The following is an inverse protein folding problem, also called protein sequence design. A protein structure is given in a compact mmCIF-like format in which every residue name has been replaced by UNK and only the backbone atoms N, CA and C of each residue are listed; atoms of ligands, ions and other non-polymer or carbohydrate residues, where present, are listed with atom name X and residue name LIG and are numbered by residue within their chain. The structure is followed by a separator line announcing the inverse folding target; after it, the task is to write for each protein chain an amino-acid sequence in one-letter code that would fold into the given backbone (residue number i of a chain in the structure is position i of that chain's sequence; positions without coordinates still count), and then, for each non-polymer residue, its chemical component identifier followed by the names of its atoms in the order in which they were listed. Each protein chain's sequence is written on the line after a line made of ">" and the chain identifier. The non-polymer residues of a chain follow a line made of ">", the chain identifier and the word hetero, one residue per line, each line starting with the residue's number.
data_IF_052695488477
#
_entry.id   IF_052695488477
#
_cell.length_a   1.000
_cell.length_b   1.000
_cell.length_c   1.000
_cell.angle_alpha   90.00
_cell.angle_beta   90.00
_cell.angle_gamma   90.00
#
_symmetry.space_group_name_H-M   'P 1'
#
loop_
_entity.id
_entity.type
_entity.pdbx_description
1 polymer ?
#
# COMPACT_ATOMS: atom_id res chain seq x y z
N UNK A 1 -36.75 58.33 33.10
CA UNK A 1 -35.88 58.02 32.19
C UNK A 1 -35.05 56.57 32.47
N UNK A 2 -35.97 55.59 32.26
CA UNK A 2 -35.74 54.11 32.34
C UNK A 2 -34.90 54.21 31.18
N UNK A 3 -33.45 53.37 31.54
CA UNK A 3 -32.70 52.55 30.65
C UNK A 3 -33.10 51.02 30.57
N UNK A 4 -33.12 51.30 28.80
CA UNK A 4 -33.47 49.26 28.62
C UNK A 4 -32.26 48.73 28.46
N UNK A 5 -31.87 47.88 28.93
CA UNK A 5 -30.49 46.99 28.70
C UNK A 5 -31.15 46.19 28.06
N UNK A 6 -30.17 45.91 26.48
CA UNK A 6 -30.43 45.03 25.66
C UNK A 6 -29.48 43.69 25.94
N UNK A 7 -29.53 42.90 26.68
CA UNK A 7 -28.90 41.72 26.58
C UNK A 7 -28.98 40.93 25.29
N UNK A 8 -27.99 40.59 24.22
CA UNK A 8 -27.63 40.32 23.04
C UNK A 8 -27.04 38.72 23.38
N UNK A 9 -28.22 37.72 23.22
CA UNK A 9 -27.73 36.36 23.16
C UNK A 9 -26.97 35.79 22.02
N UNK A 10 -25.54 35.14 22.22
CA UNK A 10 -25.04 34.80 20.72
C UNK A 10 -24.78 33.57 21.22
N UNK A 11 -25.89 32.67 20.19
CA UNK A 11 -25.75 31.34 20.23
C UNK A 11 -24.38 30.74 19.43
N UNK A 12 -23.48 30.36 20.87
CA UNK A 12 -22.51 29.73 19.42
C UNK A 12 -23.08 28.14 19.03
N UNK A 13 -23.67 28.39 18.17
CA UNK A 13 -23.57 26.81 17.39
C UNK A 13 -22.04 26.28 16.82
N UNK A 14 -21.37 25.30 18.37
CA UNK A 14 -20.97 23.98 17.95
C UNK A 14 -21.31 23.04 17.00
N UNK A 15 -20.93 23.16 15.42
CA UNK A 15 -20.82 22.26 14.90
C UNK A 15 -20.04 21.53 15.74
N UNK A 16 -20.26 20.14 16.04
CA UNK A 16 -19.15 19.32 16.20
C UNK A 16 -18.93 18.28 15.07
N UNK A 17 -18.08 18.13 14.52
CA UNK A 17 -17.41 17.22 13.23
C UNK A 17 -17.19 16.33 13.97
N UNK A 18 -17.70 14.92 14.03
CA UNK A 18 -17.68 13.88 14.09
C UNK A 18 -16.40 13.42 13.46
N UNK A 19 -15.47 13.48 13.36
CA UNK A 19 -14.38 12.93 12.49
C UNK A 19 -14.59 11.47 12.17
N UNK A 20 -14.95 10.62 11.66
CA UNK A 20 -14.87 9.23 11.18
C UNK A 20 -13.82 9.00 11.34
N UNK A 21 -13.69 7.87 12.74
CA UNK A 21 -12.44 7.04 12.54
C UNK A 21 -12.27 6.23 11.46
N UNK A 22 -11.14 6.43 10.65
CA UNK A 22 -10.67 5.85 9.74
C UNK A 22 -10.64 4.75 10.23
N UNK A 23 -11.25 3.78 9.03
CA UNK A 23 -11.21 1.92 9.02
C UNK A 23 -9.52 1.60 9.14
N UNK A 24 -9.33 0.95 10.32
CA UNK A 24 -8.07 0.49 10.69
C UNK A 24 -8.30 -1.00 10.70
N UNK A 25 -7.53 -1.65 10.23
CA UNK A 25 -7.12 -3.02 10.22
C UNK A 25 -6.24 -3.82 10.07
N UNK A 26 -5.58 -4.15 11.84
CA UNK A 26 -4.34 -4.53 12.12
C UNK A 26 -4.18 -6.12 11.56
N UNK A 27 -2.24 -5.98 11.18
CA UNK A 27 -1.60 -7.12 10.86
C UNK A 27 -1.69 -7.63 11.68
N UNK A 28 -1.58 -9.20 11.55
CA UNK A 28 -0.57 -10.41 12.37
C UNK A 28 0.68 -9.84 11.93
N UNK A 29 1.87 -10.52 12.85
CA UNK A 29 3.35 -9.92 13.09
C UNK A 29 3.37 -11.00 12.10
N UNK A 30 4.77 -10.55 10.86
CA UNK A 30 5.04 -11.56 10.22
C UNK A 30 6.02 -12.77 10.83
N UNK A 31 5.39 -13.95 10.52
CA UNK A 31 6.54 -15.15 10.86
C UNK A 31 7.97 -15.47 10.41
N UNK A 32 8.79 -14.56 11.28
CA UNK A 32 10.30 -14.52 11.17
C UNK A 32 11.12 -16.20 11.22
N UNK A 33 9.87 -17.21 11.98
CA UNK A 33 10.61 -18.29 11.90
C UNK A 33 10.53 -19.63 10.57
N UNK A 34 9.45 -18.89 9.80
CA UNK A 34 8.97 -19.89 8.75
C UNK A 34 10.62 -20.40 7.95
N UNK A 35 10.73 -21.87 7.44
CA UNK A 35 11.59 -22.24 6.49
C UNK A 35 11.68 -21.60 5.35
N UNK A 36 12.44 -20.69 4.76
CA UNK A 36 12.12 -20.31 3.30
C UNK A 36 13.68 -20.68 2.60
N UNK A 37 13.56 -21.31 0.96
CA UNK A 37 14.24 -21.32 0.58
C UNK A 37 16.09 -20.37 0.93
N UNK A 38 16.69 -21.29 0.20
CA UNK A 38 18.21 -20.28 0.42
C UNK A 38 17.64 -18.74 -0.70
N UNK A 39 18.17 -17.54 0.02
CA UNK A 39 18.57 -16.53 -0.92
C UNK A 39 18.91 -16.69 -2.43
N UNK A 40 20.02 -17.57 -2.51
CA UNK A 40 20.72 -18.05 -4.30
C UNK A 40 19.46 -19.11 -5.23
N UNK A 41 18.79 -19.76 -4.23
CA UNK A 41 17.83 -20.27 -4.86
C UNK A 41 16.47 -19.48 -5.53
N UNK A 42 16.04 -18.63 -4.38
CA UNK A 42 14.99 -17.97 -4.38
C UNK A 42 15.34 -16.70 -5.65
N UNK A 43 16.52 -16.19 -6.08
CA UNK A 43 17.22 -15.36 -7.01
C UNK A 43 17.14 -15.95 -8.62
N UNK A 44 17.54 -17.54 -8.22
CA UNK A 44 17.86 -18.21 -9.37
C UNK A 44 16.00 -18.64 -10.24
N UNK A 45 14.79 -18.78 -9.08
CA UNK A 45 13.91 -19.15 -9.43
C UNK A 45 12.88 -17.62 -9.86
N UNK A 46 13.45 -16.67 -9.48
CA UNK A 46 12.35 -15.95 -9.51
C UNK A 46 12.23 -15.37 -10.93
N UNK A 47 11.14 -14.84 -11.30
CA UNK A 47 9.90 -14.40 -12.45
C UNK A 47 9.27 -13.93 -12.16
N UNK A 48 8.90 -12.70 -13.60
CA UNK A 48 7.80 -12.23 -13.79
C UNK A 48 6.40 -12.97 -13.78
N UNK A 49 5.56 -13.38 -13.25
CA UNK A 49 4.16 -14.13 -13.79
C UNK A 49 3.28 -13.18 -14.14
N UNK A 50 2.29 -12.99 -14.92
CA UNK A 50 1.68 -11.88 -15.46
C UNK A 50 0.01 -12.91 -15.51
N UNK A 51 -0.26 -14.42 -14.74
CA UNK A 51 -1.58 -15.08 -14.88
C UNK A 51 -2.04 -15.00 -13.16
N UNK A 52 -2.87 -14.83 -13.01
CA UNK A 52 -3.58 -14.69 -11.58
C UNK A 52 -5.08 -15.48 -11.54
N UNK A 53 -5.09 -16.01 -10.14
CA UNK A 53 -6.33 -17.06 -9.75
C UNK A 53 -7.23 -15.86 -9.29
N UNK A 54 -7.90 -15.60 -10.07
CA UNK A 54 -9.26 -15.02 -8.87
C UNK A 54 -9.56 -15.15 -8.14
N UNK A 55 -9.95 -16.47 -8.12
CA UNK A 55 -10.90 -17.49 -7.03
C UNK A 55 -9.91 -17.92 -5.96
N UNK A 56 -8.52 -17.39 -5.72
CA UNK A 56 -7.72 -17.76 -4.48
C UNK A 56 -7.47 -16.32 -3.98
N UNK A 57 -7.97 -15.76 -2.80
CA UNK A 57 -7.61 -14.87 -1.89
C UNK A 57 -6.42 -14.67 -1.48
N UNK A 58 -5.38 -13.69 -0.92
CA UNK A 58 -4.49 -14.35 -0.40
C UNK A 58 -5.21 -13.78 1.33
N UNK A 59 -4.64 -14.58 2.17
CA UNK A 59 -4.93 -14.32 3.78
C UNK A 59 -4.00 -13.52 4.23
N UNK A 60 -4.40 -13.41 5.25
CA UNK A 60 -4.49 -11.90 6.70
C UNK A 60 -2.37 -12.00 6.27
N UNK A 61 -2.26 -13.34 6.53
CA UNK A 61 -0.72 -13.49 7.32
C UNK A 61 0.05 -13.12 6.09
N UNK A 62 -0.35 -13.89 4.72
CA UNK A 62 0.29 -13.76 4.15
C UNK A 62 0.51 -12.31 3.29
N UNK A 63 -0.78 -11.47 3.37
CA UNK A 63 -0.66 -10.06 2.67
C UNK A 63 0.14 -8.98 3.77
N UNK A 64 0.30 -9.79 5.35
CA UNK A 64 1.33 -8.85 6.06
C UNK A 64 2.85 -9.20 5.65
N UNK A 65 2.92 -10.41 5.79
CA UNK A 65 4.47 -10.11 4.76
C UNK A 65 4.49 -9.75 3.74
N UNK A 66 3.81 -9.90 2.66
CA UNK A 66 4.27 -9.31 1.67
C UNK A 66 4.52 -7.99 2.32
N UNK A 67 3.49 -6.91 2.73
CA UNK A 67 3.63 -5.67 3.03
C UNK A 67 4.82 -5.39 3.80
N UNK A 68 5.18 -6.04 4.69
CA UNK A 68 6.55 -6.57 5.74
C UNK A 68 7.67 -6.50 4.94
N UNK A 69 7.39 -7.13 4.40
CA UNK A 69 8.92 -7.57 3.08
C UNK A 69 9.22 -6.25 2.23
N UNK A 70 7.61 -5.50 1.80
CA UNK A 70 8.11 -4.35 0.98
C UNK A 70 8.59 -3.01 1.42
N UNK A 71 8.20 -2.96 2.82
CA UNK A 71 8.73 -1.59 3.46
C UNK A 71 8.36 -2.09 4.99
N UNK A 72 8.00 -2.82 5.51
CA UNK A 72 8.43 -3.16 7.15
C UNK A 72 9.08 -2.59 7.98
N UNK A 73 8.99 -2.44 9.34
CA UNK A 73 10.05 -2.64 10.42
C UNK A 73 10.57 -3.84 10.45
N UNK A 74 11.98 -3.70 10.75
CA UNK A 74 13.00 -4.75 10.96
C UNK A 74 13.38 -4.91 12.67
N UNK A 75 13.82 -5.25 13.47
CA UNK A 75 14.68 -5.57 14.44
C UNK A 75 15.24 -4.45 14.76
N UNK A 76 15.48 -3.87 14.24
CA UNK A 76 16.73 -2.60 14.33
C UNK A 76 16.10 -1.34 14.51
N UNK A 77 14.52 -1.60 13.95
CA UNK A 77 13.73 -0.02 13.69
C UNK A 77 13.71 0.65 12.83
N UNK A 78 14.66 -0.31 11.97
CA UNK A 78 14.60 0.32 10.64
C UNK A 78 13.90 -0.26 8.92
N UNK A 79 13.16 -0.09 7.92
CA UNK A 79 13.02 0.28 7.01
C UNK A 79 13.60 -1.46 6.53
N UNK A 80 12.52 -2.43 5.80
CA UNK A 80 13.11 -4.05 5.29
C UNK A 80 13.84 -3.21 4.32
N UNK A 81 14.13 -2.32 3.68
CA UNK A 81 14.80 -1.91 2.99
C UNK A 81 15.58 -0.61 2.84
N UNK A 82 16.52 -0.24 2.70
CA UNK A 82 17.27 0.97 2.80
C UNK A 82 17.02 1.94 1.89
N UNK A 83 16.81 3.35 2.46
CA UNK A 83 16.45 4.63 2.20
C UNK A 83 17.20 5.80 1.97
N UNK A 84 17.69 6.35 1.14
CA UNK A 84 18.67 7.37 0.59
C UNK A 84 18.33 8.62 2.14
N UNK A 85 19.63 8.24 3.14
CA UNK A 85 19.41 9.42 4.44
C UNK A 85 18.88 8.89 5.39
N UNK A 86 18.41 8.26 5.33
CA UNK A 86 17.21 7.31 6.01
C UNK A 86 15.31 7.75 6.09
N UNK A 87 15.64 8.91 5.03
CA UNK A 87 14.43 10.13 4.57
C UNK A 87 13.14 8.96 4.70
N UNK A 88 12.81 7.58 4.45
CA UNK A 88 11.84 6.86 4.64
C UNK A 88 10.82 7.40 3.66
N UNK A 89 10.62 7.98 2.53
CA UNK A 89 9.86 9.15 2.02
C UNK A 89 8.81 8.13 1.29
N UNK A 90 8.86 7.17 1.06
CA UNK A 90 8.39 6.20 -0.05
C UNK A 90 6.84 5.78 0.96
N UNK A 91 5.78 5.67 0.31
CA UNK A 91 4.56 4.78 0.79
C UNK A 91 4.38 3.77 -0.10
N UNK A 92 3.41 2.88 0.65
CA UNK A 92 3.22 1.75 0.35
C UNK A 92 1.46 1.93 0.48
N UNK A 93 0.36 1.60 -1.18
CA UNK A 93 -0.75 1.81 -0.77
C UNK A 93 -1.08 0.46 -1.23
N UNK A 94 -2.27 -0.19 -0.67
CA UNK A 94 -3.21 -1.13 -0.88
C UNK A 94 -4.42 -0.89 -1.76
N UNK A 95 -4.62 -1.80 -3.19
CA UNK A 95 -6.15 -1.62 -3.69
C UNK A 95 -6.24 -3.13 -3.53
N UNK A 96 -7.81 -3.02 -3.11
CA UNK A 96 -8.43 -4.32 -3.17
C UNK A 96 -9.78 -4.41 -3.53
N UNK A 97 -10.86 -4.92 -3.83
CA UNK A 97 -12.16 -4.69 -4.24
C UNK A 97 -13.06 -3.92 -3.45
N UNK A 98 -12.41 -4.12 -1.66
CA UNK A 98 -13.07 -3.26 -0.79
C UNK A 98 -12.66 -2.13 -0.04
N UNK A 99 -11.95 -1.29 -1.39
CA UNK A 99 -11.02 -0.37 -1.26
C UNK A 99 -9.67 -0.05 -1.35
N UNK A 100 -9.20 1.42 -0.89
CA UNK A 100 -7.60 1.51 -0.80
C UNK A 100 -7.39 1.45 0.51
N UNK A 101 -6.36 1.07 1.16
CA UNK A 101 -5.55 1.47 2.23
C UNK A 101 -4.38 1.24 1.95
N UNK A 102 -3.63 2.36 3.25
CA UNK A 102 -2.40 2.75 3.13
C UNK A 102 -1.77 1.56 4.18
N UNK A 103 -0.25 1.17 3.96
CA UNK A 103 0.44 0.74 4.93
C UNK A 103 0.92 1.60 6.34
N UNK A 104 0.65 1.73 7.12
CA UNK A 104 1.18 2.01 8.14
C UNK A 104 1.89 0.79 8.52
N UNK A 105 3.02 0.75 8.69
CA UNK A 105 4.43 -0.20 9.19
C UNK A 105 4.86 0.15 10.39
N UNK A 106 4.61 1.28 11.07
CA UNK A 106 5.32 1.49 12.20
C UNK A 106 4.19 0.17 13.36
N UNK A 107 2.87 0.32 12.72
CA UNK A 107 2.16 -0.13 13.73
C UNK A 107 1.38 -1.99 12.90
N UNK A 108 2.43 -1.87 11.77
CA UNK A 108 1.68 -3.03 11.14
C UNK A 108 0.39 -3.16 11.35
N UNK A 109 0.12 -2.18 10.30
CA UNK A 109 -1.71 -1.95 10.09
C UNK A 109 -1.96 -1.47 8.64
N UNK A 110 -3.39 -1.30 8.18
CA UNK A 110 -3.60 -1.02 6.59
C UNK A 110 -4.85 0.15 7.62
N UNK A 111 -4.94 1.10 7.24
CA UNK A 111 -6.12 2.43 6.73
C UNK A 111 -6.39 2.96 6.49
N UNK A 112 -8.09 2.73 6.12
CA UNK A 112 -8.70 2.63 4.98
C UNK A 112 -8.78 4.32 4.62
N UNK A 113 -8.03 4.26 3.19
CA UNK A 113 -8.32 6.00 2.77
C UNK A 113 -9.64 6.16 1.64
N UNK A 114 -10.20 5.02 1.21
CA UNK A 114 -11.50 5.11 0.20
C UNK A 114 -11.85 4.23 0.19
N UNK A 115 -13.39 4.01 0.00
CA UNK A 115 -14.02 2.71 -0.49
C UNK A 115 -14.24 2.46 -1.87
N UNK A 116 -13.17 3.33 -2.32
CA UNK A 116 -13.33 3.20 -4.36
C UNK A 116 -12.57 2.15 -4.42
N UNK A 117 -12.80 1.40 -5.03
CA UNK A 117 -12.13 0.56 -6.27
C UNK A 117 -11.42 0.70 -7.05
N UNK A 118 -9.84 1.36 -6.96
CA UNK A 118 -8.96 1.51 -7.68
C UNK A 118 -8.59 0.95 -8.49
N UNK A 119 -8.65 -0.72 -8.82
CA UNK A 119 -8.20 -1.56 -9.48
C UNK A 119 -8.49 -1.53 -10.98
N UNK A 120 -9.07 -0.66 -11.46
CA UNK A 120 -9.35 -0.42 -12.80
C UNK A 120 -8.63 0.60 -13.68
N UNK A 121 -7.64 1.41 -12.25
CA UNK A 121 -6.76 2.52 -13.06
C UNK A 121 -5.56 1.56 -12.79
N UNK A 122 -5.17 0.58 -12.19
CA UNK A 122 -4.05 -0.11 -12.89
C UNK A 122 -4.46 -0.85 -14.48
N UNK A 123 -5.24 -1.40 -15.16
CA UNK A 123 -5.29 -2.15 -15.81
C UNK A 123 -4.93 -1.25 -17.23
N UNK A 124 -4.98 0.07 -17.73
CA UNK A 124 -5.20 0.07 -18.47
C UNK A 124 -5.24 -0.63 -19.66
N UNK A 125 -4.33 -0.77 -20.90
CA UNK A 125 -4.26 -1.84 -21.67
C UNK A 125 -4.10 -3.34 -21.08
N UNK A 126 -3.65 -3.64 -20.53
CA UNK A 126 -3.57 -5.09 -19.46
C UNK A 126 -4.56 -5.38 -18.35
N UNK A 127 -5.25 -5.94 -19.35
CA UNK A 127 -6.55 -6.45 -18.78
C UNK A 127 -6.15 -7.31 -17.43
N UNK A 128 -4.88 -8.37 -17.66
CA UNK A 128 -4.74 -9.47 -16.92
C UNK A 128 -4.51 -9.53 -15.44
N UNK A 129 -4.24 -7.93 -15.03
CA UNK A 129 -4.31 -7.37 -13.87
C UNK A 129 -5.32 -7.51 -12.68
N UNK A 130 -6.34 -6.87 -13.57
CA UNK A 130 -7.38 -7.25 -12.71
C UNK A 130 -8.13 -8.69 -12.63
N UNK A 131 -7.53 -9.87 -12.38
CA UNK A 131 -7.42 -10.93 -11.92
C UNK A 131 -6.44 -11.44 -10.32
N UNK A 132 -5.67 -9.99 -10.17
CA UNK A 132 -4.65 -10.09 -9.43
C UNK A 132 -5.91 -9.71 -7.90
N UNK A 133 -5.92 -10.48 -6.87
CA UNK A 133 -6.33 -9.97 -5.68
C UNK A 133 -6.42 -9.01 -4.41
N UNK A 134 -4.60 -8.49 -5.05
CA UNK A 134 -4.31 -7.53 -4.15
C UNK A 134 -2.72 -6.83 -5.39
N UNK A 135 -2.88 -5.53 -5.26
CA UNK A 135 -2.26 -4.83 -6.54
C UNK A 135 -1.67 -3.35 -4.75
N UNK A 136 -0.37 -3.55 -4.92
CA UNK A 136 0.97 -2.77 -4.50
C UNK A 136 0.98 -1.15 -5.59
N UNK A 137 0.83 -0.27 -4.72
CA UNK A 137 1.09 0.91 -5.33
C UNK A 137 2.13 1.89 -4.31
N UNK A 138 3.30 1.92 -5.38
CA UNK A 138 4.47 2.41 -4.46
C UNK A 138 4.73 3.73 -4.66
N UNK A 139 4.57 4.78 -4.03
CA UNK A 139 4.72 6.17 -4.24
C UNK A 139 5.59 6.89 -3.39
N UNK A 140 5.99 8.34 -4.01
CA UNK A 140 7.23 8.79 -3.08
C UNK A 140 7.13 10.71 -3.50
N UNK A 141 7.33 11.46 -2.36
CA UNK A 141 7.69 12.90 -2.62
C UNK A 141 8.69 13.02 -3.11
N UNK A 142 10.03 12.25 -3.89
CA UNK A 142 10.93 12.32 -4.61
C UNK A 142 10.85 11.31 -5.63
N UNK A 143 10.46 11.88 -7.14
CA UNK A 143 10.71 11.08 -8.13
C UNK A 143 11.98 9.78 -8.07
N UNK A 144 13.04 10.69 -8.43
CA UNK A 144 14.32 10.31 -8.72
C UNK A 144 14.86 9.14 -7.71
N UNK A 145 14.64 9.54 -6.29
CA UNK A 145 15.36 8.53 -5.22
C UNK A 145 13.88 7.15 -5.15
N UNK A 146 12.28 7.84 -5.09
CA UNK A 146 11.42 6.81 -4.89
C UNK A 146 11.40 5.58 -6.01
N UNK A 147 12.09 6.11 -7.50
CA UNK A 147 12.02 4.94 -8.13
C UNK A 147 13.27 3.40 -7.45
N UNK A 148 14.05 4.43 -6.85
CA UNK A 148 15.73 3.57 -6.37
C UNK A 148 15.03 2.53 -5.23
N UNK A 149 14.22 3.31 -4.04
CA UNK A 149 13.43 2.91 -2.88
C UNK A 149 12.28 1.95 -3.79
N UNK A 150 11.15 1.64 -4.30
CA UNK A 150 10.43 1.00 -5.00
C UNK A 150 11.39 -0.58 -5.59
N UNK A 151 11.96 0.17 -6.31
CA UNK A 151 13.03 -1.10 -6.48
C UNK A 151 13.77 -1.73 -5.82
N UNK A 152 13.87 -1.62 -4.70
CA UNK A 152 14.33 -2.35 -3.29
C UNK A 152 13.46 -3.23 -3.00
N UNK A 153 12.18 -2.03 -2.97
CA UNK A 153 11.06 -2.75 -2.38
C UNK A 153 10.01 -4.57 -2.90
N UNK A 154 9.84 -3.88 -4.07
CA UNK A 154 9.69 -4.63 -5.32
C UNK A 154 10.23 -6.38 -5.15
N UNK A 155 11.12 -5.63 -5.70
CA UNK A 155 12.69 -6.70 -5.54
C UNK A 155 12.84 -7.84 -4.29
N UNK A 156 12.30 -7.28 -2.85
CA UNK A 156 12.08 -7.84 -1.72
C UNK A 156 10.32 -9.13 -1.87
N UNK A 157 9.36 -8.00 -2.06
CA UNK A 157 8.19 -8.83 -2.29
C UNK A 157 8.03 -9.65 -3.64
N UNK A 158 9.21 -9.69 -4.68
CA UNK A 158 9.49 -10.80 -5.75
C UNK A 158 10.31 -12.22 -5.13
N UNK A 159 11.19 -11.47 -4.33
CA UNK A 159 11.42 -13.10 -3.25
C UNK A 159 11.12 -13.75 -2.61
N UNK A 160 10.31 -12.93 -1.67
CA UNK A 160 8.78 -13.70 -0.97
C UNK A 160 7.86 -13.96 -1.92
N UNK A 161 7.33 -13.45 -2.70
CA UNK A 161 6.38 -14.02 -3.63
C UNK A 161 6.96 -15.47 -4.60
N UNK A 162 8.35 -15.58 -4.85
CA UNK A 162 8.85 -16.98 -5.59
C UNK A 162 8.80 -17.72 -3.84
N UNK A 163 9.13 -17.36 -2.95
CA UNK A 163 9.33 -18.57 -2.19
C UNK A 163 7.81 -18.97 -1.26
N UNK A 164 6.30 -18.28 -1.58
CA UNK A 164 5.55 -18.72 -1.32
C UNK A 164 4.97 -19.01 -2.76
N UNK A 165 5.45 -19.35 -3.99
CA UNK A 165 4.47 -19.87 -5.01
C UNK A 165 3.77 -18.48 -5.20
N UNK A 166 3.60 -17.43 -4.91
CA UNK A 166 2.85 -16.20 -5.71
C UNK A 166 3.40 -15.87 -6.89
N UNK A 167 2.78 -15.29 -7.86
CA UNK A 167 2.40 -14.69 -8.77
C UNK A 167 2.72 -13.20 -8.60
N UNK A 168 3.47 -12.51 -9.27
CA UNK A 168 3.57 -10.98 -8.88
C UNK A 168 4.49 -10.50 -10.68
N UNK A 169 3.96 -9.07 -10.78
CA UNK A 169 5.01 -8.60 -11.64
C UNK A 169 4.67 -7.13 -11.34
N UNK A 170 6.12 -5.96 -11.63
CA UNK A 170 6.41 -5.19 -11.41
C UNK A 170 5.54 -3.91 -12.85
N UNK A 171 5.21 -3.04 -12.87
CA UNK A 171 4.33 -2.55 -14.08
C UNK A 171 4.49 -0.69 -13.85
N UNK A 172 4.96 0.02 -14.59
CA UNK A 172 4.79 1.76 -14.56
C UNK A 172 3.05 1.69 -16.19
N UNK A 173 2.68 0.74 -16.37
CA UNK A 173 1.72 0.86 -17.24
C UNK A 173 0.41 1.54 -16.13
N UNK A 174 0.03 2.22 -16.08
CA UNK A 174 -1.10 2.38 -14.87
C UNK A 174 -1.57 4.00 -15.18
N UNK A 175 -2.88 4.43 -15.23
CA UNK A 175 -3.54 5.95 -14.99
C UNK A 175 -2.90 6.64 -13.71
N UNK A 176 -1.92 7.12 -14.12
CA UNK A 176 -1.61 7.94 -12.84
C UNK A 176 -2.09 9.24 -12.53
N UNK A 177 -2.88 9.65 -13.38
CA UNK A 177 -3.76 10.77 -12.46
C UNK A 177 -4.90 10.13 -11.90
N UNK A 178 -5.76 9.27 -12.28
CA UNK A 178 -6.67 8.97 -11.56
C UNK A 178 -6.20 8.08 -10.13
N UNK A 179 -5.08 7.11 -10.52
CA UNK A 179 -4.39 6.85 -9.28
C UNK A 179 -3.61 8.26 -7.78
N UNK A 180 -3.41 8.85 -8.39
CA UNK A 180 -3.14 10.25 -8.07
C UNK A 180 -4.43 10.98 -7.08
N UNK A 181 -5.27 10.92 -7.50
CA UNK A 181 -6.75 11.57 -6.93
C UNK A 181 -7.19 10.24 -5.89
N UNK A 182 -7.03 8.91 -6.45
CA UNK A 182 -8.19 8.07 -5.50
C UNK A 182 -7.20 7.75 -4.32
N UNK A 183 -6.04 7.69 -4.73
CA UNK A 183 -4.81 7.90 -3.24
C UNK A 183 -5.13 8.82 -2.36
N UNK A 184 -5.30 9.79 -2.74
CA UNK A 184 -5.55 11.31 -2.04
C UNK A 184 -4.24 11.70 -1.86
N UNK A 185 -3.51 12.09 -3.15
CA UNK A 185 -1.99 12.31 -2.91
C UNK A 185 -1.67 13.75 -2.70
N UNK A 186 -0.54 14.54 -2.28
CA UNK A 186 -0.93 15.87 -2.30
C UNK A 186 0.18 15.69 -3.64
N UNK A 187 0.51 17.20 -4.00
CA UNK A 187 0.74 17.49 -4.96
C UNK A 187 2.34 17.66 -5.60
N UNK A 188 3.24 17.24 -4.64
CA UNK A 188 4.46 16.88 -4.18
C UNK A 188 4.49 15.37 -4.34
N UNK A 189 3.38 14.69 -4.44
CA UNK A 189 3.28 12.80 -4.02
C UNK A 189 3.53 12.39 -5.50
N UNK A 190 4.35 11.50 -5.61
CA UNK A 190 4.25 10.62 -7.28
C UNK A 190 3.88 9.12 -6.76
N UNK A 191 3.41 8.71 -7.96
CA UNK A 191 2.87 7.32 -8.19
C UNK A 191 4.28 6.83 -8.57
N UNK A 192 4.86 6.02 -8.20
CA UNK A 192 5.99 5.43 -8.85
C UNK A 192 5.68 3.95 -9.61
N UNK A 193 5.07 3.11 -9.02
CA UNK A 193 5.31 1.86 -9.77
C UNK A 193 4.17 1.20 -9.08
N UNK A 194 3.55 0.17 -10.06
CA UNK A 194 2.62 -0.82 -9.82
C UNK A 194 3.01 -2.06 -9.48
N UNK A 195 2.60 -3.05 -8.39
CA UNK A 195 2.77 -4.36 -8.54
C UNK A 195 1.48 -5.65 -8.21
N UNK A 196 1.24 -5.90 -9.02
CA UNK A 196 -0.05 -7.15 -8.67
C UNK A 196 0.28 -8.36 -7.82
N UNK A 197 -0.24 -8.77 -7.12
CA UNK A 197 -0.09 -9.87 -6.47
C UNK A 197 -1.21 -10.81 -6.54
N UNK A 198 -0.86 -12.12 -6.54
CA UNK A 198 -1.75 -13.37 -6.63
C UNK A 198 -1.39 -14.89 -6.21
N UNK A 199 -2.10 -15.29 -6.40
CA UNK A 199 -1.51 -17.10 -6.75
C UNK A 199 -1.79 -17.57 -8.46
N UNK A 200 -0.84 -17.90 -8.75
CA UNK A 200 -0.74 -17.98 -10.34
C UNK A 200 -1.89 -19.33 -10.59
N UNK A 201 -2.03 -18.72 -11.78
CA UNK A 201 -2.87 -20.28 -12.25
C UNK A 201 -2.63 -21.32 -12.41
#
# INVERSE_FOLDING_TARGET
>A
MEKICYTAFVAAFLIGGQALAADVQKLPQPDLTQPLPALMELLNARQSVRSFNKDKPIDEQTLSEILWTAFGVNKHGKRTIATARNEQNMKVFVLREDGIWFYNAADNQLEKISEENAIPFTAEKQAFVNNAPLHLIYTSSDMHLGHNHAGSAYQNVYLYATAKGLATVIRGLVNFEELHRALKLNKDEFVIVHQPIGYAE
#
